data_IF_587322073658
#
_entry.id   IF_587322073658
#
_cell.length_a   1.000
_cell.length_b   1.000
_cell.length_c   1.000
_cell.angle_alpha   90.00
_cell.angle_beta   90.00
_cell.angle_gamma   90.00
#
_symmetry.space_group_name_H-M   'P 1'
#
loop_
_entity.id
_entity.type
_entity.pdbx_description
1 polymer ?
#
# COMPACT_ATOMS: atom_id res chain seq x y z
N UNK A 1 -10.25 -34.74 2.00
CA UNK A 1 -9.26 -35.52 2.54
C UNK A 1 -7.62 -35.29 1.97
N UNK A 2 -7.56 -35.96 1.15
CA UNK A 2 -6.55 -35.48 0.05
C UNK A 2 -6.04 -34.15 -0.37
N UNK A 3 -7.11 -33.31 -0.86
CA UNK A 3 -7.04 -31.91 -0.89
C UNK A 3 -6.59 -31.18 0.06
N UNK A 4 -6.14 -31.50 1.17
CA UNK A 4 -5.74 -30.47 2.19
C UNK A 4 -4.16 -30.38 2.23
N UNK A 5 -4.09 -32.05 1.77
CA UNK A 5 -2.65 -31.70 1.97
C UNK A 5 -1.34 -31.13 1.10
N UNK A 6 -2.87 -31.85 -0.41
CA UNK A 6 -2.02 -31.03 -1.48
C UNK A 6 -1.74 -29.49 -1.45
N UNK A 7 -3.16 -29.01 -0.79
CA UNK A 7 -2.58 -27.50 -0.68
C UNK A 7 -1.59 -26.95 0.06
N UNK A 8 -1.22 -27.50 1.10
CA UNK A 8 0.11 -27.66 1.98
C UNK A 8 1.44 -27.98 1.42
N UNK A 9 1.37 -28.47 0.18
CA UNK A 9 2.80 -28.91 0.26
C UNK A 9 3.60 -27.35 -0.58
N UNK A 10 2.02 -26.64 -1.49
CA UNK A 10 2.99 -25.12 -2.18
C UNK A 10 4.00 -24.27 -1.44
N UNK A 11 3.16 -24.42 -0.38
CA UNK A 11 3.89 -23.10 0.69
C UNK A 11 5.49 -23.49 0.81
N UNK A 12 5.95 -24.57 1.14
CA UNK A 12 7.70 -24.31 1.43
C UNK A 12 8.38 -23.60 0.04
N UNK A 13 8.81 -22.92 0.11
CA UNK A 13 9.48 -21.74 -0.91
C UNK A 13 10.92 -21.72 -0.36
N UNK A 14 11.67 -22.41 0.41
CA UNK A 14 12.69 -21.88 1.17
C UNK A 14 13.75 -21.50 0.31
N UNK A 15 13.60 -21.95 -0.72
CA UNK A 15 15.18 -21.95 -1.67
C UNK A 15 15.10 -20.65 -1.76
N UNK A 16 14.81 -19.54 -1.74
CA UNK A 16 14.53 -18.38 -2.33
C UNK A 16 16.37 -17.89 -0.98
N UNK A 17 16.37 -18.51 -0.20
CA UNK A 17 17.22 -18.33 1.12
C UNK A 17 18.63 -18.37 0.66
N UNK A 18 19.10 -19.26 -0.08
CA UNK A 18 20.41 -18.93 -0.48
C UNK A 18 20.32 -17.74 -1.81
N UNK A 19 19.34 -17.70 -2.32
CA UNK A 19 19.47 -16.65 -3.30
C UNK A 19 20.02 -15.07 -1.99
N UNK A 20 18.95 -14.98 -1.50
CA UNK A 20 19.28 -13.64 -0.56
C UNK A 20 20.24 -13.74 -0.26
N UNK A 21 21.33 -14.94 0.54
CA UNK A 21 22.01 -14.48 1.06
C UNK A 21 22.88 -13.92 0.37
N UNK A 22 23.16 -13.89 -0.78
CA UNK A 22 24.44 -13.08 -1.47
C UNK A 22 24.04 -11.75 -2.18
N UNK A 23 22.94 -10.88 -1.52
CA UNK A 23 23.16 -10.00 -2.27
C UNK A 23 22.55 -9.30 -0.85
N UNK A 24 22.46 -9.60 -0.09
CA UNK A 24 22.31 -9.05 1.76
C UNK A 24 23.06 -7.90 1.83
N UNK A 25 24.00 -7.62 1.79
CA UNK A 25 24.79 -6.46 2.46
C UNK A 25 24.35 -5.97 1.73
N UNK A 26 24.29 -5.07 0.37
CA UNK A 26 24.06 -3.77 -0.16
C UNK A 26 22.27 -3.90 -0.27
N UNK A 27 21.18 -4.92 -0.27
CA UNK A 27 20.40 -4.48 0.25
C UNK A 27 20.02 -4.54 1.41
N UNK A 28 21.03 -4.62 2.54
CA UNK A 28 20.77 -4.52 3.76
C UNK A 28 21.00 -2.96 4.05
N UNK A 29 21.81 -2.04 3.60
CA UNK A 29 22.08 -0.90 4.03
C UNK A 29 20.92 -0.39 3.53
N UNK A 30 20.10 -0.62 2.09
CA UNK A 30 19.16 0.48 1.64
C UNK A 30 17.81 0.13 2.53
N UNK A 31 17.89 -1.02 2.91
CA UNK A 31 16.53 -1.36 3.62
C UNK A 31 17.02 -0.63 5.24
N UNK A 32 17.80 -0.49 5.68
CA UNK A 32 17.86 0.18 6.82
C UNK A 32 17.61 1.83 6.79
N UNK A 33 18.55 2.07 5.56
CA UNK A 33 17.49 3.32 5.48
C UNK A 33 16.62 3.92 5.21
N UNK A 34 15.96 2.86 4.36
CA UNK A 34 14.58 3.16 4.00
C UNK A 34 13.73 3.26 5.67
N UNK A 35 14.13 2.30 6.07
CA UNK A 35 13.14 2.51 7.51
C UNK A 35 13.16 3.24 8.39
N UNK A 36 14.48 4.04 8.04
CA UNK A 36 14.59 5.47 8.85
C UNK A 36 13.88 6.31 8.05
N UNK A 37 13.93 6.66 7.04
CA UNK A 37 12.66 7.69 6.45
C UNK A 37 11.35 8.19 6.71
N UNK A 38 11.39 9.24 6.90
CA UNK A 38 9.84 9.65 6.99
C UNK A 38 9.01 9.05 5.73
N UNK A 39 7.89 8.87 6.73
CA UNK A 39 6.80 7.92 5.44
C UNK A 39 7.05 8.80 4.16
N UNK A 40 6.52 10.19 4.13
CA UNK A 40 6.42 10.68 2.56
C UNK A 40 7.89 10.23 1.65
N UNK A 41 9.05 10.19 2.94
CA UNK A 41 10.25 10.24 1.45
C UNK A 41 9.68 8.71 1.26
N UNK A 42 10.14 7.50 2.48
CA UNK A 42 9.55 6.50 2.27
C UNK A 42 8.60 5.93 0.68
N UNK A 43 8.07 6.85 0.79
CA UNK A 43 7.02 6.96 -0.88
C UNK A 43 7.41 7.37 -1.86
N UNK A 44 8.36 8.64 -1.89
CA UNK A 44 9.32 9.41 -2.54
C UNK A 44 9.96 7.85 -3.30
N UNK A 45 10.57 7.66 -2.10
CA UNK A 45 11.74 6.76 -2.69
C UNK A 45 11.39 5.46 -3.58
N UNK A 46 10.22 4.96 -2.97
CA UNK A 46 9.39 3.73 -3.79
C UNK A 46 8.93 4.27 -5.02
N UNK A 47 8.48 5.39 -5.38
CA UNK A 47 7.91 5.99 -6.30
C UNK A 47 8.62 6.36 -7.46
N UNK A 48 9.87 6.34 -6.73
CA UNK A 48 11.15 6.92 -7.91
C UNK A 48 11.83 5.19 -8.66
N UNK A 49 11.96 4.62 -7.49
CA UNK A 49 12.23 2.98 -7.92
C UNK A 49 11.05 2.46 -8.99
N UNK A 50 10.35 2.21 -8.68
CA UNK A 50 8.79 1.86 -9.20
C UNK A 50 8.33 2.06 -10.07
N UNK A 51 8.36 3.56 -10.34
CA UNK A 51 7.59 4.58 -11.33
C UNK A 51 8.57 5.19 -12.29
N UNK A 52 9.91 4.19 -12.25
CA UNK A 52 10.79 5.14 -12.89
C UNK A 52 10.65 4.60 -14.67
N UNK A 53 10.44 5.85 -15.29
CA UNK A 53 9.55 5.63 -16.73
C UNK A 53 8.55 5.58 -17.06
N UNK A 54 7.46 5.44 -15.70
CA UNK A 54 6.17 4.92 -16.33
C UNK A 54 5.12 5.84 -16.06
N UNK A 55 4.19 5.70 -16.86
CA UNK A 55 3.00 6.55 -16.82
C UNK A 55 2.33 6.68 -14.92
N UNK A 56 1.85 7.94 -14.88
CA UNK A 56 1.42 8.05 -13.44
C UNK A 56 0.36 6.72 -13.21
N UNK A 57 -0.85 6.61 -14.38
CA UNK A 57 -1.90 5.68 -14.10
C UNK A 57 -1.15 4.36 -13.86
N UNK A 58 0.41 3.73 -13.70
CA UNK A 58 0.53 2.67 -13.53
C UNK A 58 1.20 2.43 -12.20
N UNK A 59 0.14 3.10 -11.47
CA UNK A 59 0.86 3.58 -9.77
C UNK A 59 0.34 2.29 -9.24
N UNK A 60 -0.21 1.48 -9.24
CA UNK A 60 -0.58 0.25 -8.86
C UNK A 60 1.23 -0.58 -8.58
N UNK A 61 1.84 -0.07 -9.29
CA UNK A 61 3.31 -0.79 -8.78
C UNK A 61 3.53 -0.53 -7.16
N UNK A 62 3.30 0.50 -7.06
CA UNK A 62 3.52 0.86 -5.47
C UNK A 62 1.98 0.98 -4.96
N UNK A 63 1.75 0.43 -5.39
CA UNK A 63 -0.04 0.72 -4.04
C UNK A 63 -0.17 -0.83 -3.87
N UNK A 64 0.39 -2.15 -4.98
CA UNK A 64 0.20 -3.57 -4.65
C UNK A 64 1.18 -3.67 -4.01
N UNK A 65 2.84 -2.91 -3.51
CA UNK A 65 3.97 -3.13 -2.97
C UNK A 65 3.48 -3.07 -1.24
N UNK A 66 3.76 -4.40 -0.68
CA UNK A 66 3.68 -4.59 0.36
C UNK A 66 3.99 -2.98 1.52
N UNK A 67 5.24 -2.30 0.92
CA UNK A 67 5.27 -1.13 2.12
C UNK A 67 4.78 0.04 1.45
N UNK A 68 4.34 0.08 0.06
CA UNK A 68 3.42 0.99 -0.51
C UNK A 68 2.27 1.50 0.07
N UNK A 69 1.59 0.00 0.03
CA UNK A 69 0.14 0.18 0.20
C UNK A 69 -0.09 0.58 1.84
N UNK A 70 0.80 0.32 2.89
CA UNK A 70 0.38 0.51 4.25
C UNK A 70 0.98 1.96 4.13
N UNK A 71 2.32 2.44 3.79
CA UNK A 71 2.73 4.27 3.62
C UNK A 71 1.74 5.03 3.41
N UNK A 72 0.82 4.91 1.98
CA UNK A 72 0.10 5.51 1.54
C UNK A 72 -1.18 5.88 2.23
N UNK A 73 -1.78 4.82 2.96
CA UNK A 73 -2.55 5.18 3.67
C UNK A 73 -2.24 6.24 4.67
N UNK A 74 -1.37 5.69 5.56
CA UNK A 74 -0.94 6.77 6.02
C UNK A 74 -0.81 7.90 5.90
N UNK A 75 -0.06 8.33 4.80
CA UNK A 75 0.00 9.76 4.27
C UNK A 75 -1.12 10.52 3.80
N UNK A 76 -1.82 9.78 3.36
CA UNK A 76 -3.09 10.24 2.95
C UNK A 76 -4.02 10.84 4.18
N UNK A 77 -4.16 9.93 5.23
CA UNK A 77 -4.71 10.65 6.46
C UNK A 77 -4.11 11.45 7.14
N UNK A 78 -2.47 11.70 6.90
CA UNK A 78 -1.93 12.52 7.49
C UNK A 78 -2.03 14.05 6.75
N UNK A 79 -2.22 14.11 5.66
CA UNK A 79 -2.43 15.44 4.42
C UNK A 79 -3.84 15.31 4.97
N UNK A 80 -4.75 14.80 5.25
CA UNK A 80 -6.44 15.40 5.76
C UNK A 80 -5.92 15.98 7.17
N UNK A 81 -4.98 15.53 7.82
CA UNK A 81 -4.56 16.24 9.08
C UNK A 81 -4.34 17.52 8.91
N UNK A 82 -3.24 17.45 8.16
CA UNK A 82 -2.79 18.93 7.99
C UNK A 82 -3.57 19.81 7.10
N UNK A 83 -4.49 19.59 6.53
CA UNK A 83 -5.57 20.23 6.35
C UNK A 83 -6.40 20.60 7.46
N UNK A 84 -6.37 20.00 8.18
CA UNK A 84 -7.41 20.50 9.00
C UNK A 84 -8.12 19.43 9.44
N UNK A 85 -8.49 18.29 9.15
CA UNK A 85 -9.63 17.49 8.99
C UNK A 85 -9.30 15.94 9.87
N UNK A 86 -9.89 15.11 10.53
CA UNK A 86 -9.59 14.51 11.35
C UNK A 86 -10.64 13.35 10.39
N UNK A 87 -10.47 12.19 10.89
CA UNK A 87 -11.16 10.76 10.58
C UNK A 87 -12.74 10.92 11.09
N UNK A 88 -12.95 12.11 12.37
CA UNK A 88 -13.88 12.10 12.83
C UNK A 88 -15.04 13.48 12.60
N UNK A 89 -14.40 13.84 11.21
CA UNK A 89 -14.96 14.84 10.64
C UNK A 89 -16.14 14.44 9.55
N UNK A 90 -15.50 13.38 8.87
CA UNK A 90 -16.72 12.50 7.83
C UNK A 90 -16.50 11.42 8.51
N UNK A 91 -18.01 10.76 7.79
CA UNK A 91 -18.46 9.17 7.63
C UNK A 91 -17.45 8.52 6.78
N UNK A 92 -17.27 8.74 5.92
CA UNK A 92 -16.29 7.72 4.84
C UNK A 92 -15.39 8.40 4.05
N UNK A 93 -14.56 7.80 3.31
CA UNK A 93 -14.13 8.15 1.90
C UNK A 93 -14.42 7.36 0.64
N UNK A 94 -14.60 8.04 -0.78
CA UNK A 94 -15.03 7.38 -1.49
C UNK A 94 -13.58 7.56 -2.99
N UNK A 95 -13.63 6.27 -3.54
CA UNK A 95 -13.21 6.04 -4.61
C UNK A 95 -14.70 6.27 -5.95
N UNK A 96 -13.73 7.83 -7.11
CA UNK A 96 -14.83 7.93 -8.35
C UNK A 96 -14.46 6.65 -9.22
N UNK A 97 -12.89 6.11 -9.02
CA UNK A 97 -12.83 5.57 -10.69
C UNK A 97 -11.70 4.11 -10.16
N UNK A 98 -12.43 2.95 -10.54
CA UNK A 98 -11.57 1.58 -10.19
C UNK A 98 -10.16 2.06 -9.79
N UNK A 99 -9.54 2.96 -10.40
CA UNK A 99 -7.88 3.12 -10.03
C UNK A 99 -7.84 3.18 -8.85
N UNK A 100 -8.73 4.68 -8.05
CA UNK A 100 -8.88 4.92 -6.65
C UNK A 100 -9.24 3.76 -5.42
N UNK A 101 -10.00 2.75 -5.92
CA UNK A 101 -9.83 1.84 -4.51
C UNK A 101 -8.92 1.67 -4.35
N UNK A 102 -7.93 1.14 -4.31
CA UNK A 102 -6.79 0.28 -3.50
C UNK A 102 -6.50 1.92 -2.68
N UNK A 103 -6.72 3.12 -3.26
CA UNK A 103 -6.22 4.28 -2.10
C UNK A 103 -7.41 4.27 -0.95
N UNK A 104 -8.51 4.09 -1.05
CA UNK A 104 -9.37 3.90 -0.34
C UNK A 104 -9.01 2.73 0.80
N UNK A 105 -9.03 1.52 0.60
CA UNK A 105 -8.96 0.34 1.50
C UNK A 105 -7.44 0.94 2.06
N UNK A 106 -6.04 1.56 1.56
CA UNK A 106 -5.01 2.01 2.23
C UNK A 106 -5.47 2.47 3.51
N UNK A 107 -6.14 3.95 2.60
CA UNK A 107 -6.72 4.59 3.98
C UNK A 107 -7.39 4.21 5.28
N UNK A 108 -8.43 2.95 4.98
CA UNK A 108 -9.56 2.65 5.77
C UNK A 108 -8.37 1.65 6.78
N UNK A 109 -7.24 1.05 6.08
CA UNK A 109 -6.77 0.22 6.73
C UNK A 109 -5.49 0.88 7.76
N UNK A 110 -5.15 2.29 7.23
CA UNK A 110 -4.35 2.71 8.02
C UNK A 110 -4.76 3.37 9.42
N UNK A 111 -6.23 4.11 8.94
CA UNK A 111 -6.84 4.01 10.37
C UNK A 111 -7.29 3.14 11.49
N UNK A 112 -8.04 1.93 10.88
CA UNK A 112 -7.71 0.92 11.93
C UNK A 112 -6.88 1.09 12.45
N UNK A 113 -5.61 0.94 11.90
CA UNK A 113 -4.77 0.58 13.09
C UNK A 113 -4.03 1.60 13.59
N UNK A 114 -4.56 2.93 13.40
CA UNK A 114 -4.64 4.11 14.21
C UNK A 114 -5.81 4.08 15.42
N UNK A 115 -6.52 2.74 15.80
CA UNK A 115 -7.75 2.50 16.14
C UNK A 115 -9.01 4.01 16.23
N UNK A 116 -9.10 4.10 14.77
CA UNK A 116 -10.07 4.45 14.20
C UNK A 116 -10.78 4.48 13.37
N UNK A 117 -12.09 4.19 13.22
CA UNK A 117 -12.89 3.58 12.51
C UNK A 117 -13.50 4.51 10.84
N UNK A 118 -13.22 4.13 9.81
CA UNK A 118 -13.55 4.48 8.48
C UNK A 118 -13.98 3.70 7.78
N UNK A 119 -15.07 4.08 7.30
CA UNK A 119 -15.62 3.61 6.01
C UNK A 119 -15.69 3.89 4.87
N UNK A 120 -15.52 3.24 3.63
CA UNK A 120 -15.25 3.59 2.00
C UNK A 120 -16.35 3.08 1.53
N UNK A 121 -16.31 3.95 0.31
CA UNK A 121 -17.54 3.53 -0.73
C UNK A 121 -16.51 3.52 -2.32
N UNK A 122 -17.52 3.17 -3.28
CA UNK A 122 -17.08 3.75 -4.62
C UNK A 122 -18.59 4.14 -5.13
N UNK A 123 -18.25 5.22 -6.50
CA UNK A 123 -18.70 5.99 -6.86
C UNK A 123 -19.10 5.22 -8.57
N UNK A 124 -20.01 4.67 -9.09
CA UNK A 124 -20.18 4.89 -10.55
C UNK A 124 -20.83 5.78 -10.95
N UNK A 125 -20.59 6.17 -12.25
CA UNK A 125 -20.91 6.79 -13.20
C UNK A 125 -22.41 5.99 -14.07
N UNK A 126 -23.54 6.47 -13.71
CA UNK A 126 -24.51 6.37 -14.22
C UNK A 126 -24.79 7.30 -15.44
N UNK A 127 -25.02 6.86 -16.24
CA UNK A 127 -25.42 7.75 -17.53
C UNK A 127 -26.75 7.30 -17.75
N UNK A 128 -27.63 8.67 -17.94
CA UNK A 128 -29.00 8.57 -18.49
C UNK A 128 -29.45 7.95 -19.69
N UNK A 129 -30.22 7.13 -19.63
CA UNK A 129 -30.61 6.42 -20.90
C UNK A 129 -31.67 6.94 -21.68
#
# INVERSE_FOLDING_TARGET
MTEENTFRKTTPVPTHDSAAGQSVSASTESTVDFAMLEPRDQLKTLLQAEMKDKPFSELSSVLFDHRGASIVGHILLDTLEEAGYSVDDFDAVGALTAAAVPLVSAMIQAAASRGEDLDGFVMDFVYPS
#
